data_IF_563850407453
#
_entry.id   IF_563850407453
#
_cell.length_a   1.000
_cell.length_b   1.000
_cell.length_c   1.000
_cell.angle_alpha   90.00
_cell.angle_beta   90.00
_cell.angle_gamma   90.00
#
_symmetry.space_group_name_H-M   'P 1'
#
loop_
_entity.id
_entity.type
_entity.pdbx_description
1 polymer ?
#
# COMPACT_ATOMS: atom_id res chain seq x y z
N UNK A 1 -3.01 -23.73 30.70
CA UNK A 1 -3.32 -22.90 29.34
C UNK A 1 -3.19 -24.02 28.28
N UNK A 2 -4.01 -23.53 27.23
CA UNK A 2 -4.56 -24.39 25.83
C UNK A 2 -3.85 -23.19 25.01
N UNK A 3 -2.51 -23.62 24.66
CA UNK A 3 -1.83 -22.14 23.74
C UNK A 3 -2.94 -21.82 22.09
N UNK A 4 -3.44 -20.82 22.28
CA UNK A 4 -4.45 -20.26 21.28
C UNK A 4 -3.36 -19.95 20.19
N UNK A 5 -3.02 -21.09 19.73
CA UNK A 5 -2.38 -21.05 18.14
C UNK A 5 -4.08 -20.63 17.06
N UNK A 6 -3.63 -19.09 16.97
CA UNK A 6 -4.64 -18.55 15.68
C UNK A 6 -4.59 -19.26 14.29
N UNK A 7 -4.23 -20.24 14.08
CA UNK A 7 -4.40 -21.23 12.60
C UNK A 7 -5.67 -20.39 12.36
N UNK A 8 -5.42 -19.29 11.66
CA UNK A 8 -6.06 -19.00 10.28
C UNK A 8 -5.85 -20.34 9.18
N UNK A 9 -7.47 -20.87 9.54
CA UNK A 9 -7.54 -21.43 8.15
C UNK A 9 -7.52 -21.11 6.84
N UNK A 10 -6.37 -21.55 6.20
CA UNK A 10 -6.61 -20.99 4.84
C UNK A 10 -7.84 -21.31 3.94
N UNK A 11 -8.41 -20.83 4.33
CA UNK A 11 -9.88 -20.01 3.79
C UNK A 11 -9.84 -19.71 2.32
N UNK A 12 -9.98 -20.23 1.11
CA UNK A 12 -9.90 -19.80 -0.47
C UNK A 12 -9.74 -18.19 -0.16
N UNK A 13 -8.31 -17.50 -0.42
CA UNK A 13 -7.78 -16.46 0.28
C UNK A 13 -8.35 -15.67 -1.68
N UNK A 14 -9.48 -15.15 -1.12
CA UNK A 14 -10.58 -14.53 -2.01
C UNK A 14 -9.36 -13.04 -1.85
N UNK A 15 -9.04 -12.76 -3.54
CA UNK A 15 -8.76 -11.52 -3.95
C UNK A 15 -8.86 -10.55 -3.29
N UNK A 16 -7.81 -9.70 -3.06
CA UNK A 16 -8.37 -8.52 -2.11
C UNK A 16 -8.89 -7.60 -3.03
N UNK A 17 -10.38 -7.42 -2.11
CA UNK A 17 -11.16 -6.27 -2.90
C UNK A 17 -10.65 -4.87 -3.05
N UNK A 18 -11.48 -4.05 -4.03
CA UNK A 18 -11.11 -2.76 -3.84
C UNK A 18 -11.44 -2.02 -2.17
N UNK A 19 -12.45 -2.60 -1.70
CA UNK A 19 -12.61 -1.67 -0.30
C UNK A 19 -11.03 -2.81 0.40
N UNK A 20 -10.34 -3.45 0.30
CA UNK A 20 -9.65 -3.79 1.38
C UNK A 20 -8.01 -3.12 1.16
N UNK A 21 -8.23 -2.99 -0.31
CA UNK A 21 -6.61 -2.22 -0.87
C UNK A 21 -7.04 -0.80 -0.50
N UNK A 22 -8.04 0.14 -0.74
CA UNK A 22 -8.91 0.98 0.10
C UNK A 22 -8.17 1.30 1.54
N UNK A 23 -8.87 0.29 2.39
CA UNK A 23 -8.52 0.34 3.90
C UNK A 23 -7.23 0.45 3.98
N UNK A 24 -6.26 -0.61 3.08
CA UNK A 24 -4.73 -1.16 3.80
C UNK A 24 -3.91 0.44 3.53
N UNK A 25 -4.45 1.04 2.03
CA UNK A 25 -3.83 1.94 1.32
C UNK A 25 -3.83 3.24 2.40
N UNK A 26 -4.94 3.72 3.22
CA UNK A 26 -5.66 4.33 3.49
C UNK A 26 -4.53 4.09 5.34
N UNK A 27 -4.95 3.35 5.60
CA UNK A 27 -3.97 2.63 7.20
C UNK A 27 -2.06 2.78 6.58
N UNK A 28 -1.75 2.62 5.54
CA UNK A 28 -0.71 3.17 5.56
C UNK A 28 0.26 4.20 4.67
N UNK A 29 -1.32 4.96 4.69
CA UNK A 29 -0.86 6.57 4.43
C UNK A 29 -0.96 7.40 5.64
N UNK A 30 -1.95 7.04 6.32
CA UNK A 30 -2.01 7.52 8.54
C UNK A 30 -1.05 7.34 8.96
N UNK A 31 -0.02 5.88 8.71
CA UNK A 31 0.88 5.30 9.51
C UNK A 31 2.22 6.06 9.05
N UNK A 32 2.36 6.94 7.42
CA UNK A 32 3.48 7.52 7.43
C UNK A 32 3.36 8.66 7.83
N UNK A 33 1.90 9.60 7.83
CA UNK A 33 2.03 10.76 8.39
C UNK A 33 2.04 10.98 10.01
N UNK A 34 2.16 10.14 10.86
CA UNK A 34 1.91 9.81 11.99
C UNK A 34 3.58 9.02 11.97
N UNK A 35 4.40 8.29 11.37
CA UNK A 35 5.49 8.06 11.78
C UNK A 35 6.59 9.36 11.59
N UNK A 36 6.66 10.50 10.29
CA UNK A 36 6.68 11.90 10.13
C UNK A 36 6.57 12.75 10.91
N UNK A 37 5.36 12.81 11.54
CA UNK A 37 5.72 13.51 12.71
C UNK A 37 5.90 13.11 14.43
N UNK A 38 6.51 11.88 14.46
CA UNK A 38 7.11 11.12 15.18
C UNK A 38 8.70 11.12 14.91
N UNK A 39 9.11 12.04 13.41
CA UNK A 39 10.35 12.30 13.30
C UNK A 39 11.58 10.77 12.93
N UNK A 40 10.38 10.12 12.39
CA UNK A 40 10.98 8.91 11.15
C UNK A 40 11.07 9.31 10.05
N UNK A 41 12.50 9.04 9.02
CA UNK A 41 12.66 9.78 7.78
C UNK A 41 11.39 8.64 6.90
N UNK A 42 11.28 9.92 5.85
CA UNK A 42 10.42 9.51 4.83
C UNK A 42 10.52 8.40 4.25
N UNK A 43 11.67 8.05 3.56
CA UNK A 43 11.94 6.95 2.91
C UNK A 43 11.70 5.35 4.06
N UNK A 44 12.09 5.75 5.18
CA UNK A 44 11.76 4.32 6.39
C UNK A 44 10.23 3.96 6.64
N UNK A 45 9.58 5.72 6.38
CA UNK A 45 7.96 5.30 6.93
C UNK A 45 7.33 4.81 5.99
N UNK A 46 7.57 4.88 4.41
CA UNK A 46 6.61 4.29 3.49
C UNK A 46 7.40 3.11 3.27
N UNK A 47 8.09 2.57 3.70
CA UNK A 47 9.06 1.34 3.17
C UNK A 47 8.10 0.57 4.56
N UNK A 48 8.50 0.86 5.70
CA UNK A 48 7.57 0.32 6.70
C UNK A 48 5.83 -0.19 6.50
N UNK A 49 5.27 1.12 6.06
CA UNK A 49 3.86 1.38 5.52
C UNK A 49 3.63 0.16 4.51
N UNK A 50 4.27 0.04 3.55
CA UNK A 50 4.38 -0.57 2.51
C UNK A 50 4.83 -2.08 2.95
N UNK A 51 5.69 -2.25 3.53
CA UNK A 51 5.60 -3.77 3.84
C UNK A 51 4.67 -4.58 4.53
N UNK A 52 4.24 -3.68 5.93
CA UNK A 52 2.84 -3.82 6.86
C UNK A 52 1.59 -4.45 5.43
N UNK A 53 1.50 -3.08 4.64
CA UNK A 53 0.33 -3.65 4.02
C UNK A 53 0.91 -4.85 3.06
N UNK A 54 1.90 -5.68 2.06
CA UNK A 54 2.08 -6.04 1.59
C UNK A 54 2.26 -7.55 2.95
N UNK A 55 2.80 -7.59 3.76
CA UNK A 55 2.48 -8.59 4.82
C UNK A 55 1.05 -8.85 4.69
N UNK A 56 0.03 -8.05 5.17
CA UNK A 56 -1.24 -8.46 5.57
C UNK A 56 -2.18 -8.66 4.05
N UNK A 57 -1.46 -7.97 2.82
CA UNK A 57 -2.02 -8.58 1.91
C UNK A 57 -2.24 -10.11 1.37
N UNK A 58 -0.87 -10.41 1.74
CA UNK A 58 -0.01 -12.22 1.77
C UNK A 58 -0.58 -12.48 2.60
N UNK A 59 -0.83 -12.34 3.85
CA UNK A 59 -1.54 -12.96 4.63
C UNK A 59 -2.92 -13.63 4.79
N UNK A 60 -3.26 -12.56 3.92
CA UNK A 60 -5.11 -12.71 4.22
C UNK A 60 -6.02 -12.90 3.00
N UNK A 61 -4.98 -12.45 1.81
CA UNK A 61 -5.72 -12.69 0.50
C UNK A 61 -4.40 -13.79 -0.67
N UNK A 62 -3.33 -14.03 -0.20
CA UNK A 62 -2.57 -15.07 -1.25
C UNK A 62 -1.25 -14.13 -1.82
N UNK A 63 -1.50 -12.78 -1.68
CA UNK A 63 -0.62 -11.96 -2.15
C UNK A 63 -1.94 -11.42 -3.96
N UNK A 64 -3.28 -11.86 -3.92
CA UNK A 64 -3.79 -11.55 -5.02
C UNK A 64 -4.71 -10.42 -4.92
N UNK A 65 -4.69 -9.30 -5.80
CA UNK A 65 -5.57 -8.10 -5.50
C UNK A 65 -6.55 -8.37 -7.13
N UNK A 66 -7.97 -8.05 -6.75
CA UNK A 66 -8.90 -8.38 -7.63
C UNK A 66 -9.18 -7.78 -9.03
N UNK A 67 -8.12 -6.15 -8.83
CA UNK A 67 -8.26 -5.30 -9.96
C UNK A 67 -7.22 -5.74 -10.59
N UNK A 68 -6.01 -6.96 -10.18
CA UNK A 68 -5.10 -7.25 -11.99
C UNK A 68 -5.80 -8.69 -11.95
N UNK A 69 -7.01 -9.12 -11.64
CA UNK A 69 -7.78 -9.77 -12.43
C UNK A 69 -7.31 -11.37 -11.56
N UNK A 70 -6.89 -12.53 -12.55
CA UNK A 70 -5.85 -13.55 -12.37
C UNK A 70 -4.62 -13.62 -12.53
N UNK A 71 -3.87 -12.48 -12.33
CA UNK A 71 -2.40 -12.35 -12.67
C UNK A 71 -1.67 -12.05 -10.98
N UNK A 72 -1.29 -12.95 -10.76
CA UNK A 72 -0.67 -13.01 -9.29
C UNK A 72 0.78 -12.29 -9.61
N UNK A 73 0.78 -10.98 -8.65
CA UNK A 73 1.60 -10.30 -8.67
C UNK A 73 2.58 -10.22 -8.09
N UNK A 74 4.21 -10.06 -8.52
CA UNK A 74 5.37 -10.29 -7.53
C UNK A 74 5.29 -9.75 -6.64
N UNK A 75 6.27 -9.93 -5.45
CA UNK A 75 5.93 -9.16 -4.33
C UNK A 75 6.77 -7.74 -4.67
N UNK A 76 7.98 -7.53 -5.37
CA UNK A 76 7.94 -6.21 -6.03
C UNK A 76 7.10 -5.66 -7.03
N UNK A 77 5.98 -6.08 -7.34
CA UNK A 77 5.21 -4.99 -7.67
C UNK A 77 3.89 -4.99 -6.59
N UNK A 78 3.87 -5.59 -5.67
CA UNK A 78 2.84 -5.68 -4.29
C UNK A 78 3.51 -4.55 -4.18
N UNK A 79 4.96 -4.28 -3.69
CA UNK A 79 5.66 -3.34 -3.21
C UNK A 79 5.61 -2.18 -3.89
N UNK A 80 5.89 -2.12 -5.00
CA UNK A 80 5.91 -1.07 -5.60
C UNK A 80 4.57 0.15 -6.04
N UNK A 81 3.15 -1.33 -5.99
CA UNK A 81 1.75 -0.28 -5.35
C UNK A 81 1.89 0.23 -4.54
N UNK A 82 2.14 -0.78 -3.40
CA UNK A 82 1.84 -0.31 -2.46
C UNK A 82 1.97 0.89 -1.45
N UNK A 83 3.61 1.01 -1.76
CA UNK A 83 4.18 2.49 -1.89
C UNK A 83 3.47 3.53 -2.40
N UNK A 84 3.40 3.42 -3.89
CA UNK A 84 2.82 4.82 -4.44
C UNK A 84 1.44 4.58 -4.36
N UNK A 85 0.41 3.73 -3.84
CA UNK A 85 -0.39 4.25 -2.96
C UNK A 85 -0.48 4.42 -1.77
N UNK A 86 0.37 4.20 -1.03
CA UNK A 86 0.60 4.82 0.11
C UNK A 86 0.65 6.20 0.55
N UNK A 87 2.04 6.80 -0.17
CA UNK A 87 2.41 7.91 -0.91
C UNK A 87 1.30 8.69 -1.28
N UNK A 88 0.59 8.35 -2.31
CA UNK A 88 -0.58 8.90 -2.72
C UNK A 88 -1.68 9.26 -1.83
N UNK A 89 -2.03 8.60 -1.04
CA UNK A 89 -2.75 8.74 0.16
C UNK A 89 -2.06 9.57 0.97
N UNK A 90 -0.72 9.75 1.53
CA UNK A 90 -0.04 10.58 2.35
C UNK A 90 -0.24 12.03 1.88
N UNK A 91 -0.27 12.04 0.38
CA UNK A 91 -0.21 13.60 -0.15
C UNK A 91 -1.63 14.49 0.25
N UNK A 92 -2.77 13.45 0.45
CA UNK A 92 -3.66 13.88 0.88
C UNK A 92 -4.31 14.40 2.15
N UNK A 93 -3.32 13.37 2.71
CA UNK A 93 -3.79 13.58 4.56
C UNK A 93 -2.60 14.25 5.42
N UNK A 94 -1.32 14.18 5.17
CA UNK A 94 -0.64 15.51 5.44
C UNK A 94 0.95 15.39 4.71
N UNK A 95 0.43 16.39 3.32
CA UNK A 95 1.00 17.11 2.20
C UNK A 95 2.45 18.10 2.72
N UNK A 96 2.58 18.32 3.73
CA UNK A 96 3.36 19.04 4.26
C UNK A 96 4.74 18.20 4.81
N UNK A 97 4.38 16.43 4.78
CA UNK A 97 5.18 15.67 5.91
C UNK A 97 5.85 15.01 4.80
N UNK A 98 4.84 15.25 3.52
CA UNK A 98 5.35 14.46 2.05
C UNK A 98 6.96 15.40 1.39
N UNK A 99 8.13 14.98 1.35
CA UNK A 99 9.03 15.76 0.83
C UNK A 99 8.95 15.86 -0.91
N UNK A 100 9.14 17.54 -0.79
CA UNK A 100 8.68 18.27 -2.16
C UNK A 100 9.23 17.53 -3.48
N UNK A 101 10.43 16.53 -3.88
CA UNK A 101 10.35 15.93 -4.80
C UNK A 101 9.53 14.29 -5.10
N UNK A 102 9.74 13.94 -3.97
CA UNK A 102 8.31 12.87 -4.26
C UNK A 102 7.27 13.47 -4.69
N UNK A 103 6.48 14.60 -4.44
CA UNK A 103 5.64 15.36 -4.54
C UNK A 103 5.22 15.10 -6.74
N UNK A 104 6.42 15.63 -7.17
CA UNK A 104 6.92 16.07 -8.41
C UNK A 104 6.65 14.77 -8.72
N UNK A 105 7.49 14.05 -8.54
CA UNK A 105 7.13 12.12 -9.00
C UNK A 105 5.87 11.84 -8.87
N UNK A 106 5.20 11.90 -8.25
CA UNK A 106 4.01 11.06 -7.96
C UNK A 106 3.37 11.83 -8.99
N UNK A 107 3.18 13.20 -8.97
CA UNK A 107 2.18 13.91 -9.69
C UNK A 107 2.46 13.65 -11.56
N UNK A 108 3.91 13.40 -11.67
CA UNK A 108 4.31 13.21 -12.97
C UNK A 108 3.55 11.47 -13.71
N UNK A 109 3.98 10.95 -12.45
CA UNK A 109 3.56 9.64 -12.89
C UNK A 109 1.76 9.52 -12.98
N UNK A 110 1.04 10.22 -12.19
CA UNK A 110 -0.39 10.45 -11.79
C UNK A 110 -0.58 10.84 -13.60
N UNK A 111 0.37 11.78 -14.57
CA UNK A 111 -0.37 12.58 -15.36
C UNK A 111 0.05 11.33 -16.56
N UNK A 112 1.15 10.89 -16.53
CA UNK A 112 1.72 9.76 -17.60
C UNK A 112 0.74 8.36 -17.49
N UNK A 113 -0.13 8.38 -16.56
CA UNK A 113 -0.83 7.30 -16.19
C UNK A 113 -2.11 7.51 -16.83
N UNK A 114 -2.47 9.22 -16.73
CA UNK A 114 -3.67 9.68 -17.43
C UNK A 114 -3.83 9.47 -18.63
N UNK A 115 -2.40 10.08 -19.21
CA UNK A 115 -2.24 10.15 -20.70
C UNK A 115 -2.62 8.79 -21.22
N UNK A 116 -1.50 7.47 -20.61
CA UNK A 116 -2.06 6.21 -21.62
C UNK A 116 -3.49 5.28 -21.25
N UNK A 117 -4.35 6.04 -20.19
CA UNK A 117 -5.76 5.60 -20.23
C UNK A 117 -6.47 6.02 -21.52
N UNK A 118 -5.61 7.42 -21.79
CA UNK A 118 -6.93 8.00 -23.43
C UNK A 118 -6.46 7.91 -24.08
N UNK A 119 -5.68 6.75 -24.60
CA UNK A 119 -5.43 6.14 -25.61
C UNK A 119 -5.63 4.44 -25.56
#
# INVERSE_FOLDING_TARGET
>A
MVPVVMARDATDSKSASNDDIFLYSGIGSSYVCNARAAGIEFPKAVGIAAATYVQVLNGRHGGQVASAGNEKLSNEQLFAGAEFQVITGALQYCPKDVPTDVKSRVEEAIKRTKQKASE
#
